data_IF_065892106670
#
_entry.id   IF_065892106670
#
_cell.length_a   1.000
_cell.length_b   1.000
_cell.length_c   1.000
_cell.angle_alpha   90.00
_cell.angle_beta   90.00
_cell.angle_gamma   90.00
#
_symmetry.space_group_name_H-M   'P 1'
#
loop_
_entity.id
_entity.type
_entity.pdbx_description
1 polymer ?
#
# COMPACT_ATOMS: atom_id res chain seq x y z
N UNK A 1 -22.51 -13.31 -21.17
CA UNK A 1 -22.50 -13.14 -20.23
C UNK A 1 -21.48 -12.42 -19.05
N UNK A 2 -21.56 -11.34 -19.86
CA UNK A 2 -20.75 -9.89 -19.71
C UNK A 2 -21.33 -8.67 -18.76
N UNK A 3 -22.33 -7.95 -18.95
CA UNK A 3 -23.05 -6.83 -18.71
C UNK A 3 -23.17 -6.78 -17.59
N UNK A 4 -23.34 -7.41 -16.62
CA UNK A 4 -22.48 -6.94 -15.08
C UNK A 4 -21.51 -6.77 -14.83
N UNK A 5 -20.54 -7.04 -15.30
CA UNK A 5 -18.70 -6.30 -15.22
C UNK A 5 -18.92 -5.04 -15.59
N UNK A 6 -19.64 -4.69 -16.72
CA UNK A 6 -19.54 -4.03 -17.41
C UNK A 6 -19.99 -2.24 -16.76
N UNK A 7 -21.15 -2.62 -15.62
CA UNK A 7 -21.31 -1.43 -14.61
C UNK A 7 -21.09 -1.76 -13.07
N UNK A 8 -20.63 -0.49 -12.53
CA UNK A 8 -20.17 -0.29 -11.12
C UNK A 8 -21.23 -0.75 -10.38
N UNK A 9 -22.96 -0.92 -10.22
CA UNK A 9 -23.68 -1.67 -9.92
C UNK A 9 -23.46 -3.13 -9.89
N UNK A 10 -23.31 -3.57 -11.12
CA UNK A 10 -22.85 -4.90 -11.19
C UNK A 10 -21.69 -5.49 -9.97
N UNK A 11 -20.47 -4.52 -10.66
CA UNK A 11 -19.31 -4.74 -9.66
C UNK A 11 -19.51 -5.06 -8.11
N UNK A 12 -20.36 -3.72 -7.51
CA UNK A 12 -21.09 -3.32 -6.52
C UNK A 12 -21.70 -4.67 -6.12
N UNK A 13 -22.63 -5.14 -6.26
CA UNK A 13 -23.31 -6.23 -6.28
C UNK A 13 -23.09 -7.51 -6.16
N UNK A 14 -21.82 -7.89 -7.03
CA UNK A 14 -20.88 -8.94 -6.73
C UNK A 14 -20.12 -8.74 -5.51
N UNK A 15 -19.59 -7.86 -4.88
CA UNK A 15 -18.55 -7.31 -3.92
C UNK A 15 -19.50 -8.04 -2.80
N UNK A 16 -21.19 -6.98 -2.53
CA UNK A 16 -21.50 -7.38 -1.55
C UNK A 16 -22.36 -8.79 -1.35
N UNK A 17 -22.16 -9.80 -2.55
CA UNK A 17 -22.65 -10.82 -2.37
C UNK A 17 -21.93 -11.98 -1.92
N UNK A 18 -20.46 -11.86 -2.64
CA UNK A 18 -19.40 -12.35 -2.27
C UNK A 18 -19.07 -12.25 -0.62
N UNK A 19 -19.12 -10.85 -0.12
CA UNK A 19 -18.80 -10.64 1.20
C UNK A 19 -19.97 -11.41 2.04
N UNK A 20 -21.09 -10.78 1.31
CA UNK A 20 -22.71 -11.46 2.31
C UNK A 20 -22.64 -12.60 2.48
N UNK A 21 -21.86 -13.40 1.17
CA UNK A 21 -22.40 -15.15 1.59
C UNK A 21 -20.82 -15.30 2.23
N UNK A 22 -19.90 -14.84 2.43
CA UNK A 22 -18.69 -15.21 2.90
C UNK A 22 -18.73 -14.77 4.43
N UNK A 23 -19.76 -13.37 5.27
CA UNK A 23 -20.18 -13.26 6.10
C UNK A 23 -21.30 -14.21 6.96
N UNK A 24 -22.29 -15.02 5.95
CA UNK A 24 -23.47 -15.76 6.38
C UNK A 24 -22.64 -17.53 6.73
N UNK A 25 -21.42 -17.48 5.97
CA UNK A 25 -20.88 -18.58 6.22
C UNK A 25 -20.08 -18.69 7.51
N UNK A 26 -19.40 -17.71 7.54
CA UNK A 26 -18.61 -17.50 8.75
C UNK A 26 -19.38 -17.75 10.02
N UNK A 27 -20.49 -17.01 10.16
CA UNK A 27 -22.02 -16.64 11.09
C UNK A 27 -22.45 -17.87 11.63
N UNK A 28 -22.95 -18.86 10.40
CA UNK A 28 -23.27 -20.01 10.15
C UNK A 28 -22.46 -21.25 11.29
N UNK A 29 -21.37 -21.26 10.74
CA UNK A 29 -20.24 -22.38 11.28
C UNK A 29 -19.71 -22.02 12.84
N UNK A 30 -20.06 -20.88 12.75
CA UNK A 30 -20.11 -20.46 14.65
C UNK A 30 -20.84 -20.54 15.28
N UNK A 31 -22.33 -20.10 14.90
CA UNK A 31 -23.67 -20.68 15.43
C UNK A 31 -23.60 -21.98 15.51
N UNK A 32 -23.83 -23.13 14.61
CA UNK A 32 -23.54 -24.25 14.38
C UNK A 32 -22.51 -24.97 15.24
N UNK A 33 -21.19 -24.17 15.18
CA UNK A 33 -20.60 -24.81 16.40
C UNK A 33 -20.67 -24.56 17.63
N UNK A 34 -21.60 -23.33 18.17
CA UNK A 34 -22.29 -22.96 19.27
C UNK A 34 -23.68 -24.33 20.03
N UNK A 35 -24.22 -24.24 19.39
CA UNK A 35 -25.38 -25.05 19.32
C UNK A 35 -24.78 -26.60 19.26
N UNK A 36 -23.78 -26.92 18.84
CA UNK A 36 -23.15 -28.67 18.55
C UNK A 36 -22.23 -29.23 19.54
N UNK A 37 -21.60 -27.92 20.32
CA UNK A 37 -20.59 -27.94 21.08
C UNK A 37 -21.37 -28.13 22.57
N UNK A 38 -21.17 -29.33 23.06
CA UNK A 38 -20.72 -29.46 24.88
C UNK A 38 -20.93 -28.17 25.74
N UNK A 39 -21.35 -27.47 26.83
CA UNK A 39 -21.83 -26.80 27.29
C UNK A 39 -20.89 -26.62 28.89
N UNK A 40 -20.11 -27.29 29.41
CA UNK A 40 -19.38 -27.86 30.30
C UNK A 40 -18.72 -26.56 30.77
N UNK A 41 -18.87 -25.69 31.46
CA UNK A 41 -18.53 -24.94 31.92
C UNK A 41 -17.56 -25.00 33.36
N UNK A 42 -16.36 -24.82 33.47
CA UNK A 42 -15.42 -25.25 34.84
C UNK A 42 -14.93 -24.04 35.26
N UNK A 43 -14.42 -23.51 36.79
CA UNK A 43 -13.25 -22.62 36.69
C UNK A 43 -12.20 -22.89 36.72
N UNK A 44 -11.41 -23.74 36.55
CA UNK A 44 -10.30 -24.17 35.61
C UNK A 44 -10.07 -23.96 34.47
N UNK A 45 -11.24 -24.12 33.37
CA UNK A 45 -11.33 -24.18 31.57
C UNK A 45 -11.38 -22.73 31.99
N UNK A 46 -11.75 -21.85 32.78
CA UNK A 46 -12.46 -20.38 32.32
C UNK A 46 -11.34 -19.33 32.89
N UNK A 47 -10.06 -19.86 33.65
CA UNK A 47 -8.97 -19.10 34.33
C UNK A 47 -7.67 -19.17 33.09
N UNK A 48 -7.13 -18.07 33.09
CA UNK A 48 -5.91 -17.91 32.10
C UNK A 48 -4.83 -18.79 32.29
N UNK A 49 -4.76 -20.05 31.11
CA UNK A 49 -3.80 -20.74 31.05
C UNK A 49 -2.41 -19.95 31.44
N UNK A 50 -1.36 -20.65 32.86
CA UNK A 50 -0.08 -20.13 33.11
C UNK A 50 0.21 -21.57 33.76
N UNK A 51 0.59 -22.79 32.92
CA UNK A 51 1.09 -24.00 33.16
C UNK A 51 1.18 -24.64 34.44
N UNK A 52 -0.67 -24.39 34.88
CA UNK A 52 -1.03 -24.97 36.48
C UNK A 52 -0.84 -23.80 37.24
N UNK A 53 0.16 -22.98 37.39
CA UNK A 53 0.30 -22.00 38.67
C UNK A 53 -0.80 -21.01 38.35
N UNK A 54 -1.29 -20.22 40.02
CA UNK A 54 -2.59 -19.44 39.53
C UNK A 54 -1.63 -17.95 38.98
N UNK A 55 -2.20 -17.65 37.73
CA UNK A 55 -1.69 -15.93 37.16
C UNK A 55 -1.58 -14.58 38.18
N UNK A 56 -0.20 -14.79 38.54
CA UNK A 56 0.20 -13.84 39.71
C UNK A 56 1.01 -12.58 38.93
N UNK A 57 0.89 -10.83 39.47
CA UNK A 57 1.30 -10.45 38.74
C UNK A 57 1.00 -9.56 37.92
N UNK A 58 1.23 -8.50 37.20
CA UNK A 58 0.41 -7.20 36.29
C UNK A 58 -0.01 -7.72 34.84
N UNK A 59 -0.37 -8.02 34.25
CA UNK A 59 -0.44 -7.94 32.75
C UNK A 59 0.01 -6.84 31.86
N UNK A 60 0.04 -5.56 32.38
CA UNK A 60 0.80 -4.73 32.03
C UNK A 60 2.62 -4.86 32.06
N UNK A 61 2.85 -5.03 30.40
CA UNK A 61 4.42 -5.01 30.56
C UNK A 61 4.84 -3.62 29.46
N UNK A 62 5.74 -3.45 29.52
CA UNK A 62 6.64 -2.82 28.51
C UNK A 62 6.79 -3.51 27.22
N UNK A 63 6.22 -2.83 26.03
CA UNK A 63 6.82 -3.49 25.09
C UNK A 63 7.55 -2.56 24.36
N UNK A 64 8.71 -3.44 23.82
CA UNK A 64 9.72 -2.76 23.01
C UNK A 64 9.49 -1.59 21.85
N UNK A 65 9.57 -0.51 21.91
CA UNK A 65 9.37 0.57 21.03
C UNK A 65 9.48 -0.03 19.52
N UNK A 66 10.31 -1.05 19.27
CA UNK A 66 10.23 -1.80 18.03
C UNK A 66 9.36 -1.65 17.18
N UNK A 67 8.11 -2.16 17.82
CA UNK A 67 6.71 -2.49 17.11
C UNK A 67 5.96 -1.17 16.61
N UNK A 68 6.16 -0.44 17.26
CA UNK A 68 5.91 1.43 16.97
C UNK A 68 6.37 1.59 15.67
N UNK A 69 7.82 1.41 15.86
CA UNK A 69 8.80 1.80 14.49
C UNK A 69 8.34 0.71 13.09
N UNK A 70 8.33 0.07 13.26
CA UNK A 70 8.04 -1.08 11.78
C UNK A 70 6.27 -0.59 11.42
N UNK A 71 5.43 -0.67 12.69
CA UNK A 71 4.21 0.11 12.06
C UNK A 71 4.08 1.35 11.76
N UNK A 72 5.04 2.57 11.83
CA UNK A 72 5.62 4.17 11.25
C UNK A 72 6.10 3.70 9.76
N UNK A 73 7.24 2.89 9.76
CA UNK A 73 7.50 2.45 8.43
C UNK A 73 6.72 1.78 7.72
N UNK A 74 5.84 0.95 7.84
CA UNK A 74 5.07 0.29 7.22
C UNK A 74 4.01 1.81 6.41
N UNK A 75 3.37 2.50 7.82
CA UNK A 75 2.22 3.81 7.71
C UNK A 75 3.35 4.61 6.25
N UNK A 76 4.30 5.14 6.27
CA UNK A 76 5.19 5.97 5.73
C UNK A 76 5.00 5.37 3.91
N UNK A 77 5.55 3.59 4.26
CA UNK A 77 5.56 3.30 3.01
C UNK A 77 4.36 2.72 2.36
N UNK A 78 3.10 2.67 2.98
CA UNK A 78 1.69 2.73 2.34
C UNK A 78 0.91 4.18 1.68
N UNK A 79 1.14 4.78 2.31
CA UNK A 79 1.27 6.31 2.04
C UNK A 79 2.09 6.73 0.73
N UNK A 80 3.05 5.91 0.69
CA UNK A 80 3.80 6.29 -0.59
C UNK A 80 3.40 5.39 -2.00
N UNK A 81 2.95 4.08 -1.26
CA UNK A 81 1.89 3.49 -2.56
C UNK A 81 0.70 4.49 -2.83
N UNK A 82 0.26 4.18 -2.08
CA UNK A 82 -1.19 5.49 -2.23
C UNK A 82 -0.69 6.51 -3.39
N UNK A 83 0.56 7.36 -3.10
CA UNK A 83 1.13 8.16 -4.29
C UNK A 83 1.34 7.45 -5.93
N UNK A 84 1.90 6.28 -5.69
CA UNK A 84 2.26 5.92 -6.88
C UNK A 84 1.11 5.50 -7.72
N UNK A 85 -0.08 5.08 -7.47
CA UNK A 85 -1.51 5.04 -7.89
C UNK A 85 -2.46 5.85 -9.02
N UNK A 86 -2.06 7.30 -8.86
CA UNK A 86 -1.80 8.40 -9.62
C UNK A 86 -0.42 8.19 -11.13
N UNK A 87 0.17 8.58 -10.62
CA UNK A 87 1.45 9.07 -11.34
C UNK A 87 1.34 7.70 -12.08
N UNK A 88 1.06 6.34 -11.80
CA UNK A 88 1.08 5.02 -12.86
C UNK A 88 -0.24 4.93 -14.13
N UNK A 89 -1.32 5.90 -13.11
CA UNK A 89 -2.52 5.84 -14.06
C UNK A 89 -2.51 7.25 -15.45
N UNK A 90 -1.76 8.39 -14.73
CA UNK A 90 -1.00 9.12 -15.79
C UNK A 90 -0.19 8.84 -16.35
N UNK A 91 0.85 8.10 -16.26
CA UNK A 91 1.77 7.43 -16.82
C UNK A 91 1.42 6.66 -18.24
N UNK A 92 0.80 5.42 -17.27
CA UNK A 92 0.27 4.89 -18.62
C UNK A 92 -0.49 5.27 -19.26
N UNK A 93 -1.80 6.58 -19.54
CA UNK A 93 -2.22 7.16 -19.98
C UNK A 93 -1.78 7.90 -21.48
N UNK A 94 -0.83 8.14 -20.98
CA UNK A 94 0.26 9.16 -21.84
C UNK A 94 0.94 8.06 -22.78
N UNK A 95 1.91 7.06 -21.76
CA UNK A 95 2.07 6.36 -22.76
C UNK A 95 1.35 5.55 -24.13
N UNK A 96 0.16 4.97 -23.77
CA UNK A 96 -0.71 4.62 -24.55
C UNK A 96 -1.09 5.31 -25.88
N UNK A 97 -1.26 6.95 -25.59
CA UNK A 97 -1.43 8.22 -26.31
C UNK A 97 0.13 7.91 -27.82
N UNK A 98 0.91 7.66 -26.83
CA UNK A 98 2.72 7.66 -27.71
C UNK A 98 2.61 6.45 -28.51
N UNK A 99 2.32 5.39 -28.07
CA UNK A 99 2.21 4.12 -28.94
C UNK A 99 1.34 4.08 -29.85
N UNK A 100 0.13 4.59 -29.84
CA UNK A 100 -0.88 4.80 -30.62
C UNK A 100 -1.16 6.34 -31.47
N UNK A 101 -0.08 7.09 -31.78
CA UNK A 101 -0.15 8.07 -31.97
C UNK A 101 -1.46 8.80 -33.15
N UNK A 102 -2.38 8.64 -32.23
CA UNK A 102 -4.01 9.42 -32.44
C UNK A 102 -3.90 9.18 -34.09
N UNK A 103 -4.38 7.84 -34.11
CA UNK A 103 -5.35 7.06 -35.38
C UNK A 103 -6.24 8.14 -36.07
N UNK A 104 -5.63 9.41 -37.11
CA UNK A 104 -6.66 10.32 -37.91
C UNK A 104 -7.77 9.59 -38.31
N UNK A 105 -9.18 9.25 -37.88
CA UNK A 105 -10.01 8.61 -39.09
C UNK A 105 -9.97 10.05 -40.00
N UNK A 106 -9.33 10.10 -41.38
CA UNK A 106 -10.28 10.47 -42.16
C UNK A 106 -11.59 10.14 -42.58
N UNK A 107 -12.96 11.15 -42.96
CA UNK A 107 -14.21 11.11 -43.06
C UNK A 107 -14.13 10.50 -44.54
N UNK A 108 -14.92 9.33 -44.56
CA UNK A 108 -15.11 8.72 -45.90
C UNK A 108 -15.10 9.65 -47.09
N UNK A 109 -15.74 10.89 -47.10
CA UNK A 109 -16.43 11.84 -48.20
C UNK A 109 -14.96 12.93 -48.11
N UNK A 110 -13.81 12.31 -47.58
CA UNK A 110 -12.62 13.49 -47.98
C UNK A 110 -12.32 14.81 -47.51
N UNK A 111 -13.33 15.64 -46.08
CA UNK A 111 -13.59 16.41 -45.52
C UNK A 111 -12.73 16.82 -44.30
N UNK A 112 -12.71 16.03 -43.32
CA UNK A 112 -12.85 16.58 -41.98
C UNK A 112 -11.86 14.95 -41.16
N UNK A 113 -10.80 15.11 -40.87
CA UNK A 113 -9.96 14.71 -39.88
C UNK A 113 -10.01 14.52 -38.49
N UNK A 114 -10.85 13.51 -38.21
CA UNK A 114 -11.41 13.15 -36.63
C UNK A 114 -10.28 12.48 -35.87
N UNK A 115 -9.83 12.75 -34.70
CA UNK A 115 -9.20 11.53 -34.04
C UNK A 115 -10.52 10.58 -33.62
N UNK A 116 -9.44 9.38 -33.55
CA UNK A 116 -10.12 8.20 -32.90
C UNK A 116 -10.85 8.19 -31.84
N UNK A 117 -12.18 7.08 -31.51
CA UNK A 117 -12.80 7.19 -30.32
C UNK A 117 -12.02 7.06 -28.73
N UNK A 118 -11.09 6.32 -29.13
CA UNK A 118 -10.15 5.82 -28.10
C UNK A 118 -9.05 6.97 -27.85
N UNK A 119 -8.76 7.74 -28.51
CA UNK A 119 -7.99 8.99 -28.20
C UNK A 119 -8.81 9.80 -27.60
N UNK A 120 -10.15 10.11 -27.86
CA UNK A 120 -10.69 11.50 -27.19
C UNK A 120 -10.92 11.11 -26.58
N UNK A 121 -11.75 9.55 -25.61
CA UNK A 121 -11.44 9.16 -24.93
C UNK A 121 -10.45 9.60 -23.83
N UNK A 122 -9.77 9.21 -24.06
CA UNK A 122 -8.08 9.59 -23.45
C UNK A 122 -7.78 11.15 -22.86
N UNK A 123 -8.18 11.75 -23.84
CA UNK A 123 -7.84 13.32 -23.95
C UNK A 123 -8.98 13.80 -22.77
N UNK A 124 -10.18 13.37 -22.87
CA UNK A 124 -11.17 14.11 -22.25
C UNK A 124 -11.07 13.66 -20.73
N UNK A 125 -10.61 12.35 -20.64
CA UNK A 125 -9.75 11.64 -19.08
C UNK A 125 -8.73 12.64 -18.60
N UNK A 126 -7.68 12.90 -19.21
CA UNK A 126 -6.98 13.67 -18.91
C UNK A 126 -7.03 15.48 -18.25
N UNK A 127 -8.25 15.88 -18.93
CA UNK A 127 -9.05 16.75 -19.05
C UNK A 127 -8.38 17.80 -20.26
N UNK A 128 -8.29 17.70 -21.32
CA UNK A 128 -7.53 17.89 -22.59
C UNK A 128 -8.90 18.62 -23.22
N UNK A 129 -9.69 18.01 -23.08
CA UNK A 129 -10.86 17.54 -23.86
C UNK A 129 -11.62 18.91 -24.56
N UNK A 130 -11.63 19.86 -24.18
CA UNK A 130 -12.25 21.49 -24.66
C UNK A 130 -11.75 21.59 -25.71
N UNK A 131 -10.22 21.55 -26.12
CA UNK A 131 -9.48 22.22 -27.31
C UNK A 131 -9.87 20.73 -28.48
N UNK A 132 -10.07 19.72 -28.41
CA UNK A 132 -9.66 18.81 -29.40
C UNK A 132 -11.19 18.65 -30.40
N UNK A 133 -12.60 19.31 -29.94
CA UNK A 133 -13.60 18.94 -31.04
C UNK A 133 -13.27 20.74 -31.96
N UNK A 134 -12.13 20.84 -32.09
CA UNK A 134 -12.32 22.12 -33.42
C UNK A 134 -11.99 21.25 -34.36
N UNK A 135 -12.41 21.19 -35.47
CA UNK A 135 -12.45 20.66 -36.85
C UNK A 135 -11.70 21.51 -37.90
N UNK A 136 -10.45 21.40 -37.71
CA UNK A 136 -9.08 21.69 -38.80
C UNK A 136 -9.64 21.21 -40.34
N UNK A 137 -9.93 22.33 -40.96
CA UNK A 137 -9.93 22.17 -42.06
C UNK A 137 -8.68 22.32 -42.93
N UNK A 138 -7.64 20.74 -43.39
CA UNK A 138 -6.52 21.13 -43.72
C UNK A 138 -6.56 19.78 -44.83
N UNK A 139 -6.08 20.54 -45.88
CA UNK A 139 -5.64 19.68 -47.40
C UNK A 139 -5.10 18.60 -46.65
N UNK A 140 -5.18 17.81 -47.72
CA UNK A 140 -4.82 16.24 -48.01
C UNK A 140 -3.06 16.55 -47.29
N UNK A 141 -1.99 17.50 -48.15
CA UNK A 141 -0.46 17.87 -48.14
C UNK A 141 -0.92 18.09 -46.97
N UNK A 142 -1.40 19.15 -46.77
CA UNK A 142 -1.04 20.16 -44.81
C UNK A 142 -1.33 19.23 -43.99
N UNK A 143 -1.97 17.76 -44.30
CA UNK A 143 -2.45 17.39 -43.19
C UNK A 143 -1.05 15.67 -42.65
N UNK A 144 -0.57 15.68 -43.98
CA UNK A 144 0.64 15.20 -44.23
C UNK A 144 1.79 15.51 -43.13
N UNK A 145 2.20 16.87 -44.19
CA UNK A 145 3.01 17.92 -43.82
C UNK A 145 2.48 17.93 -42.03
N UNK A 146 1.38 18.45 -41.83
CA UNK A 146 0.93 18.70 -40.41
C UNK A 146 1.05 17.54 -39.21
N UNK A 147 0.87 16.84 -39.76
CA UNK A 147 0.98 15.56 -39.19
C UNK A 147 2.49 14.86 -39.18
N UNK A 148 3.39 14.96 -39.47
CA UNK A 148 4.79 14.96 -39.40
C UNK A 148 5.33 15.76 -38.95
N UNK A 149 5.26 17.67 -39.13
CA UNK A 149 5.97 18.20 -37.99
C UNK A 149 4.97 18.17 -36.55
N UNK A 150 3.85 18.49 -36.74
CA UNK A 150 3.31 17.99 -35.12
C UNK A 150 3.32 16.39 -34.52
N UNK A 151 3.38 15.54 -35.72
CA UNK A 151 3.79 14.54 -34.86
C UNK A 151 5.41 15.06 -34.06
N UNK A 152 6.51 15.62 -34.70
CA UNK A 152 7.80 15.45 -33.98
C UNK A 152 7.71 16.15 -32.86
N UNK A 153 6.81 17.39 -33.19
CA UNK A 153 6.33 18.45 -32.16
C UNK A 153 5.63 18.21 -30.65
N UNK A 154 4.58 17.20 -31.10
CA UNK A 154 4.20 16.99 -29.96
C UNK A 154 4.33 15.61 -29.35
N UNK A 155 5.59 14.52 -29.90
CA UNK A 155 6.15 13.75 -29.66
C UNK A 155 7.54 14.15 -28.86
N UNK A 156 8.10 15.22 -28.99
CA UNK A 156 8.76 16.10 -28.58
C UNK A 156 8.27 16.76 -26.92
N UNK A 157 7.05 17.02 -26.98
CA UNK A 157 6.32 17.51 -25.83
C UNK A 157 6.78 16.64 -25.02
N UNK A 158 5.74 15.22 -25.63
CA UNK A 158 5.83 14.29 -24.84
C UNK A 158 6.80 13.25 -23.92
N UNK A 159 8.00 13.49 -24.71
CA UNK A 159 8.89 12.45 -24.32
C UNK A 159 9.68 13.66 -23.25
N UNK A 160 9.31 14.80 -22.96
CA UNK A 160 10.11 15.59 -21.81
C UNK A 160 9.12 15.82 -20.52
N UNK A 161 7.64 15.10 -20.80
CA UNK A 161 6.58 15.17 -19.56
C UNK A 161 6.92 13.59 -19.05
N UNK A 162 7.17 12.51 -20.07
CA UNK A 162 7.33 11.09 -20.28
C UNK A 162 8.59 11.12 -18.92
N UNK A 163 9.72 11.59 -19.62
CA UNK A 163 11.16 11.91 -19.41
C UNK A 163 10.73 12.13 -17.51
N UNK A 164 10.02 13.41 -17.09
CA UNK A 164 9.93 14.81 -16.41
C UNK A 164 9.44 14.06 -15.37
N UNK A 165 8.10 13.07 -15.51
CA UNK A 165 7.36 12.43 -14.70
C UNK A 165 8.32 11.10 -14.20
N UNK A 166 8.92 10.46 -14.88
CA UNK A 166 9.34 9.58 -14.25
C UNK A 166 10.71 9.97 -13.37
N UNK A 167 11.56 10.91 -13.51
CA UNK A 167 12.64 11.81 -13.04
C UNK A 167 12.11 11.90 -11.67
N UNK A 168 10.83 12.84 -11.64
CA UNK A 168 10.07 13.21 -10.53
C UNK A 168 9.74 11.89 -9.70
N UNK A 169 9.28 10.62 -10.15
CA UNK A 169 8.98 9.70 -9.04
C UNK A 169 10.18 9.09 -9.06
N UNK A 170 11.67 8.90 -9.54
CA UNK A 170 12.52 8.34 -8.86
C UNK A 170 12.98 8.94 -7.76
N UNK A 171 13.09 10.19 -7.92
CA UNK A 171 13.71 11.32 -7.17
C UNK A 171 12.39 10.91 -5.96
N UNK A 172 11.35 10.89 -5.83
CA UNK A 172 10.27 10.39 -4.96
C UNK A 172 10.57 9.44 -3.95
N UNK A 173 11.16 8.17 -4.79
CA UNK A 173 11.03 7.30 -4.30
C UNK A 173 12.66 6.71 -3.34
N UNK A 174 13.29 7.79 -4.27
CA UNK A 174 14.98 7.79 -3.58
C UNK A 174 14.75 8.25 -2.26
N UNK A 175 14.29 9.26 -2.23
CA UNK A 175 14.36 10.03 -0.93
C UNK A 175 13.53 8.76 0.44
N UNK A 176 12.55 8.12 -0.37
CA UNK A 176 12.25 7.19 0.79
C UNK A 176 13.26 6.07 1.18
N UNK A 177 13.67 5.47 -0.17
CA UNK A 177 15.04 4.42 0.02
C UNK A 177 16.18 4.82 0.62
N UNK A 178 16.54 6.33 0.87
CA UNK A 178 17.44 7.05 1.78
C UNK A 178 16.74 7.07 3.60
N UNK A 179 15.56 7.26 3.45
CA UNK A 179 15.19 7.67 4.94
C UNK A 179 15.28 6.03 5.53
N UNK A 180 14.69 5.02 4.63
CA UNK A 180 14.63 3.47 5.12
C UNK A 180 15.66 2.52 5.10
N UNK A 181 17.10 3.19 3.81
CA UNK A 181 18.24 2.48 4.72
C UNK A 181 18.72 3.28 5.85
N UNK A 182 18.53 4.88 6.38
CA UNK A 182 18.71 5.61 7.52
C UNK A 182 18.15 4.51 9.01
N UNK A 183 16.71 4.11 8.81
CA UNK A 183 16.34 3.70 10.01
C UNK A 183 17.45 1.86 9.66
N UNK A 184 16.99 1.23 9.03
CA UNK A 184 18.03 0.15 8.69
C UNK A 184 19.43 0.24 9.49
N UNK A 185 20.03 1.00 8.60
CA UNK A 185 21.23 1.29 9.29
C UNK A 185 21.64 1.60 10.97
N UNK A 186 20.12 2.12 12.16
CA UNK A 186 20.43 2.12 12.95
C UNK A 186 20.00 1.03 13.44
N UNK A 187 19.92 -0.06 13.38
CA UNK A 187 19.09 -1.27 13.56
C UNK A 187 17.43 -0.97 14.53
N UNK A 188 17.13 -0.29 14.25
CA UNK A 188 15.52 0.47 14.56
C UNK A 188 14.85 -0.85 14.43
N UNK A 189 15.35 -1.74 13.55
CA UNK A 189 14.74 -2.99 12.70
C UNK A 189 14.99 -4.44 13.28
N UNK A 190 15.93 -4.00 14.54
CA UNK A 190 16.80 -5.51 14.56
C UNK A 190 16.25 -5.63 15.93
N UNK A 191 15.69 -6.99 15.73
CA UNK A 191 14.84 -7.32 16.93
C UNK A 191 16.14 -8.13 18.14
N UNK A 192 17.62 -8.35 17.61
CA UNK A 192 18.31 -9.19 18.77
C UNK A 192 18.80 -8.01 19.65
N UNK A 193 18.39 -7.06 20.43
CA UNK A 193 18.80 -6.29 21.05
C UNK A 193 18.94 -6.70 22.42
N UNK A 194 20.00 -7.26 23.24
CA UNK A 194 20.08 -8.61 24.34
C UNK A 194 19.36 -6.75 25.35
N UNK A 195 18.39 -6.94 25.82
CA UNK A 195 17.86 -6.08 26.98
C UNK A 195 19.46 -6.42 28.14
N UNK A 196 20.47 -6.03 28.00
CA UNK A 196 21.80 -5.72 28.90
C UNK A 196 20.96 -5.85 30.16
N UNK A 197 20.20 -6.96 30.87
CA UNK A 197 20.43 -6.76 32.55
C UNK A 197 21.38 -6.20 33.10
N UNK A 198 21.16 -5.37 34.06
CA UNK A 198 22.49 -4.90 34.82
C UNK A 198 23.01 -5.60 35.00
N UNK A 199 24.60 -6.20 35.58
CA UNK A 199 25.11 -7.58 36.05
C UNK A 199 24.95 -7.67 37.42
N UNK A 200 23.84 -8.56 37.43
CA UNK A 200 23.71 -8.83 39.13
C UNK A 200 24.95 -8.83 39.92
N UNK A 201 25.51 -7.79 40.63
CA UNK A 201 26.89 -7.73 41.71
C UNK A 201 26.32 -9.04 42.37
N UNK A 202 26.80 -10.12 42.34
CA UNK A 202 27.20 -11.06 43.23
C UNK A 202 28.12 -11.35 43.92
N UNK A 203 27.75 -10.33 45.04
CA UNK A 203 28.78 -10.14 45.99
C UNK A 203 29.02 -11.36 46.55
N UNK A 204 30.12 -11.77 45.78
CA UNK A 204 31.22 -13.06 45.92
C UNK A 204 31.78 -13.48 47.21
N UNK A 205 32.06 -12.26 48.31
CA UNK A 205 32.46 -12.43 49.58
C UNK A 205 31.14 -12.54 50.49
N UNK A 206 30.23 -12.34 50.34
CA UNK A 206 28.97 -12.44 50.88
C UNK A 206 28.96 -14.35 51.04
N UNK A 207 28.69 -14.47 49.44
CA UNK A 207 28.69 -16.24 49.39
C UNK A 207 29.89 -17.04 49.68
N UNK A 208 30.79 -16.89 49.82
CA UNK A 208 31.63 -17.29 50.62
C UNK A 208 31.82 -16.93 52.22
N UNK A 209 31.24 -16.22 52.90
CA UNK A 209 31.02 -16.19 54.31
C UNK A 209 29.71 -16.78 54.88
N UNK A 210 29.59 -17.61 53.97
CA UNK A 210 28.23 -18.07 54.60
C UNK A 210 26.70 -17.04 55.46
N UNK A 211 27.13 -16.07 55.05
CA UNK A 211 26.09 -15.08 56.08
C UNK A 211 25.00 -15.05 55.03
N UNK A 212 23.93 -15.65 56.01
CA UNK A 212 22.20 -15.12 55.59
C UNK A 212 22.43 -13.80 55.86
N UNK A 213 20.88 -13.55 54.59
CA UNK A 213 20.60 -11.69 54.70
C UNK A 213 20.48 -10.72 55.59
N UNK A 214 19.97 -11.85 56.72
CA UNK A 214 19.38 -10.87 58.36
C UNK A 214 20.38 -11.14 59.39
N UNK A 215 22.04 -10.85 59.00
CA UNK A 215 22.69 -10.81 59.88
C UNK A 215 23.46 -9.67 59.79
N UNK A 216 23.05 -8.92 58.97
CA UNK A 216 23.54 -7.27 58.41
C UNK A 216 23.30 -6.32 59.30
N UNK A 217 22.16 -6.66 60.03
CA UNK A 217 21.45 -5.66 61.10
C UNK A 217 21.83 -5.35 62.34
N UNK A 218 22.71 -6.39 62.68
CA UNK A 218 23.05 -6.32 63.97
C UNK A 218 24.57 -5.36 64.75
N UNK A 219 25.17 -4.86 63.71
CA UNK A 219 26.81 -4.24 63.49
C UNK A 219 26.44 -3.46 63.84
N UNK A 220 25.81 -2.52 63.83
CA UNK A 220 25.88 -1.05 63.74
C UNK A 220 26.02 -0.57 65.01
#
# INVERSE_FOLDING_TARGET
MTSALDNSVGIVGYLALFSGIGFVFIFMNLLLGRFLRPSNPNREKLEIYECGEPAIGSSFVQFDLRFYVVALVFIIFDVEVAFLFPWATVFGKVTNLRAEPAAVVQAADGGVTHLSPTARGVYRELGAGAEVDGVIQATDSQLRHGVREGGELKLAGYDQVVTFAFVEMGIFFSILLVAFAYVWRQGALDWIRAESAPPVKVDVDRVSSGRGPHESVLSA
#
